data_IF_675439578759
#
_entry.id   IF_675439578759
#
_cell.length_a   1.000
_cell.length_b   1.000
_cell.length_c   1.000
_cell.angle_alpha   90.00
_cell.angle_beta   90.00
_cell.angle_gamma   90.00
#
_symmetry.space_group_name_H-M   'P 1'
#
loop_
_entity.id
_entity.type
_entity.pdbx_description
1 polymer ?
#
# COMPACT_ATOMS: atom_id res chain seq x y z
N UNK A 1 17.69 -15.13 -0.60
CA UNK A 1 17.22 -16.64 0.10
C UNK A 1 17.48 -17.47 -1.78
N UNK A 2 18.24 -17.84 -2.02
CA UNK A 2 18.21 -18.81 -3.83
C UNK A 2 17.30 -19.92 -3.87
N UNK A 3 16.29 -20.25 -3.91
CA UNK A 3 15.83 -21.44 -4.06
C UNK A 3 15.84 -21.36 -5.72
N UNK A 4 16.35 -23.14 -5.46
CA UNK A 4 16.88 -23.26 -6.93
C UNK A 4 16.13 -24.60 -7.30
N UNK A 5 15.66 -24.01 -8.92
CA UNK A 5 14.33 -24.89 -9.73
C UNK A 5 14.67 -26.17 -9.66
N UNK A 6 13.50 -26.83 -8.60
CA UNK A 6 13.35 -28.33 -8.28
C UNK A 6 13.08 -28.53 -6.84
N UNK A 7 13.23 -27.13 -6.31
CA UNK A 7 13.00 -27.22 -5.08
C UNK A 7 11.43 -27.47 -4.93
N UNK A 8 10.53 -28.03 -3.87
CA UNK A 8 9.23 -28.13 -3.93
C UNK A 8 8.75 -26.93 -3.89
N UNK A 9 9.26 -25.28 -2.97
CA UNK A 9 8.13 -24.48 -2.84
C UNK A 9 8.61 -23.54 -3.89
N UNK A 10 9.74 -23.85 -4.75
CA UNK A 10 10.31 -23.09 -6.17
C UNK A 10 9.34 -22.01 -7.26
N UNK A 11 7.71 -23.19 -7.02
CA UNK A 11 7.11 -22.04 -7.72
C UNK A 11 6.15 -21.09 -6.65
N UNK A 12 6.11 -21.50 -5.89
CA UNK A 12 5.43 -20.97 -4.89
C UNK A 12 6.02 -19.31 -4.79
N UNK A 13 7.34 -19.52 -4.32
CA UNK A 13 8.54 -18.21 -4.27
C UNK A 13 8.93 -17.56 -5.67
N UNK A 14 8.53 -18.02 -6.86
CA UNK A 14 8.20 -17.28 -8.00
C UNK A 14 7.40 -16.79 -8.42
N UNK A 15 6.38 -17.05 -8.08
CA UNK A 15 4.83 -17.02 -8.17
C UNK A 15 4.88 -15.24 -6.77
N UNK A 16 4.96 -15.18 -5.76
CA UNK A 16 5.42 -14.47 -4.82
C UNK A 16 6.65 -13.34 -5.37
N UNK A 17 7.53 -13.50 -5.94
CA UNK A 17 8.64 -12.27 -6.46
C UNK A 17 8.15 -11.43 -7.45
N UNK A 18 7.08 -12.34 -8.49
CA UNK A 18 6.17 -11.91 -9.75
C UNK A 18 4.98 -11.19 -8.88
N UNK A 19 4.49 -11.27 -8.25
CA UNK A 19 2.96 -10.80 -7.73
C UNK A 19 3.93 -9.55 -7.04
N UNK A 20 5.05 -9.07 -6.11
CA UNK A 20 5.54 -8.28 -5.92
C UNK A 20 6.05 -7.53 -6.15
N UNK A 21 6.48 -7.82 -7.82
CA UNK A 21 6.98 -6.91 -8.97
C UNK A 21 5.88 -6.32 -9.45
N UNK A 22 4.98 -7.07 -9.77
CA UNK A 22 3.62 -6.48 -10.14
C UNK A 22 2.91 -5.44 -9.62
N UNK A 23 2.84 -5.86 -8.45
CA UNK A 23 2.77 -4.95 -7.70
C UNK A 23 3.07 -2.96 -7.24
N UNK A 24 4.56 -4.03 -7.19
CA UNK A 24 5.58 -2.46 -6.89
C UNK A 24 5.63 -1.29 -8.57
N UNK A 25 5.04 -2.35 -9.68
CA UNK A 25 4.95 -1.82 -11.11
C UNK A 25 3.50 -0.72 -11.24
N UNK A 26 2.82 -1.59 -10.66
CA UNK A 26 0.87 -1.10 -10.92
C UNK A 26 1.45 0.22 -9.56
N UNK A 27 1.80 -0.19 -8.98
CA UNK A 27 1.60 1.14 -7.68
C UNK A 27 2.21 2.48 -8.09
N UNK A 28 3.85 2.41 -8.59
CA UNK A 28 4.12 3.44 -9.80
C UNK A 28 3.69 3.87 -10.57
N UNK A 29 2.55 2.64 -11.54
CA UNK A 29 2.25 3.21 -12.76
C UNK A 29 0.52 4.36 -12.25
N UNK A 30 0.43 4.01 -10.93
CA UNK A 30 -1.11 4.56 -10.17
C UNK A 30 -0.29 5.67 -9.94
N UNK A 31 0.88 5.83 -8.94
CA UNK A 31 1.26 7.56 -8.41
C UNK A 31 1.53 8.36 -9.77
N UNK A 32 1.89 7.68 -11.41
CA UNK A 32 2.16 8.29 -12.15
C UNK A 32 0.91 9.08 -12.63
N UNK A 33 -0.36 7.76 -12.73
CA UNK A 33 -1.86 8.37 -13.30
C UNK A 33 -1.65 9.86 -12.59
N UNK A 34 -2.16 9.69 -10.93
CA UNK A 34 -2.85 10.28 -9.85
C UNK A 34 -1.70 11.71 -10.05
N UNK A 35 -0.17 11.53 -10.19
CA UNK A 35 0.76 12.88 -9.92
C UNK A 35 0.08 13.89 -11.44
N UNK A 36 0.11 12.81 -12.48
CA UNK A 36 -0.17 13.65 -14.18
C UNK A 36 -1.71 14.29 -14.25
N UNK A 37 -2.59 13.66 -13.63
CA UNK A 37 -3.94 13.82 -13.66
C UNK A 37 -4.31 15.32 -12.37
N UNK A 38 -3.28 15.07 -11.98
CA UNK A 38 -3.72 16.53 -10.94
C UNK A 38 -2.82 17.72 -11.11
N UNK A 39 -1.67 17.06 -12.29
CA UNK A 39 -0.72 18.48 -12.24
C UNK A 39 -0.94 19.10 -13.79
N UNK A 40 -1.38 18.38 -14.73
CA UNK A 40 -1.47 18.78 -16.56
C UNK A 40 -2.75 19.75 -16.28
N UNK A 41 -2.31 20.92 -17.72
CA UNK A 41 -3.35 21.31 -17.37
C UNK A 41 -4.37 21.41 -19.20
N UNK A 42 -4.08 19.87 -19.25
CA UNK A 42 -4.52 19.11 -20.78
C UNK A 42 -5.62 18.46 -20.11
N UNK A 43 -6.92 17.97 -21.17
CA UNK A 43 -7.68 17.16 -20.40
C UNK A 43 -7.47 15.81 -20.63
N UNK A 44 -7.73 15.18 -19.39
CA UNK A 44 -7.57 13.40 -18.77
C UNK A 44 -7.38 13.00 -19.85
N UNK A 45 -6.93 11.76 -19.70
CA UNK A 45 -6.57 10.38 -20.37
C UNK A 45 -7.68 10.02 -19.42
N UNK A 46 -8.24 8.53 -20.87
CA UNK A 46 -9.35 7.81 -19.66
C UNK A 46 -8.78 7.01 -18.65
N UNK A 47 -7.53 6.56 -19.08
CA UNK A 47 -6.73 5.85 -17.77
C UNK A 47 -6.47 6.50 -16.83
N UNK A 48 -6.09 7.93 -17.01
CA UNK A 48 -6.32 9.21 -15.58
C UNK A 48 -7.90 8.67 -15.02
N UNK A 49 -8.26 9.29 -15.71
CA UNK A 49 -9.68 8.95 -15.02
C UNK A 49 -10.09 7.88 -14.30
N UNK A 50 -9.78 6.74 -14.94
CA UNK A 50 -10.37 5.65 -14.15
C UNK A 50 -9.56 5.76 -13.26
N UNK A 51 -8.13 5.67 -13.06
CA UNK A 51 -7.38 5.68 -11.43
C UNK A 51 -7.93 6.84 -10.68
N UNK A 52 -7.87 8.18 -11.05
CA UNK A 52 -8.50 9.37 -10.01
C UNK A 52 -10.15 8.66 -9.49
N UNK A 53 -10.69 8.00 -10.23
CA UNK A 53 -12.55 7.44 -10.24
C UNK A 53 -11.76 6.48 -9.18
N UNK A 54 -11.41 4.93 -9.12
CA UNK A 54 -11.17 4.15 -8.22
C UNK A 54 -10.23 4.98 -6.92
N UNK A 55 -9.70 5.78 -7.10
CA UNK A 55 -8.80 6.24 -5.65
C UNK A 55 -10.23 6.97 -4.56
N UNK A 56 -10.83 7.90 -5.87
CA UNK A 56 -12.23 8.56 -4.98
C UNK A 56 -13.23 7.84 -4.42
N UNK A 57 -13.51 6.38 -5.20
CA UNK A 57 -14.24 5.36 -4.61
C UNK A 57 -13.15 4.92 -3.27
N UNK A 58 -12.41 4.76 -3.25
CA UNK A 58 -12.45 3.57 -1.86
C UNK A 58 -11.38 4.20 -1.01
N UNK A 59 -10.87 5.70 -1.14
CA UNK A 59 -10.12 6.61 -0.28
C UNK A 59 -10.67 6.84 0.91
N UNK A 60 -11.89 7.17 0.85
CA UNK A 60 -12.63 6.85 2.67
C UNK A 60 -12.53 5.81 3.51
N UNK A 61 -12.83 4.59 2.33
CA UNK A 61 -12.65 2.79 3.51
C UNK A 61 -10.79 2.97 4.11
N UNK A 62 -10.18 3.71 2.66
CA UNK A 62 -8.69 3.61 3.50
C UNK A 62 -8.41 4.22 4.56
N UNK A 63 -9.29 5.29 4.78
CA UNK A 63 -8.93 6.41 5.95
C UNK A 63 -9.83 5.93 6.91
N UNK A 64 -10.37 5.13 7.45
CA UNK A 64 -11.62 4.19 7.93
C UNK A 64 -10.56 3.07 8.72
N UNK A 65 -9.92 2.86 7.84
CA UNK A 65 -9.17 1.43 8.41
C UNK A 65 -7.73 1.84 8.95
N UNK A 66 -7.21 3.14 8.19
CA UNK A 66 -5.81 4.20 8.94
C UNK A 66 -6.10 4.46 10.30
N UNK A 67 -7.30 5.03 10.76
CA UNK A 67 -7.90 5.53 11.04
C UNK A 67 -8.30 4.35 12.52
N UNK A 68 -8.71 3.34 12.78
CA UNK A 68 -8.54 2.06 13.14
C UNK A 68 -7.50 1.67 13.86
N UNK A 69 -6.75 1.76 12.86
CA UNK A 69 -5.56 1.14 13.26
C UNK A 69 -4.64 1.83 14.33
N UNK A 70 -4.66 3.46 13.73
CA UNK A 70 -3.80 4.09 15.16
C UNK A 70 -4.93 4.27 16.15
N UNK A 71 -6.24 4.26 16.30
CA UNK A 71 -6.69 3.99 17.75
C UNK A 71 -6.60 2.80 18.34
N UNK A 72 -6.40 1.62 17.82
CA UNK A 72 -5.89 0.61 18.27
C UNK A 72 -4.14 1.06 18.94
N UNK A 73 -3.51 1.45 18.05
CA UNK A 73 -2.04 1.88 18.72
C UNK A 73 -2.11 2.43 19.68
N UNK A 74 -3.06 3.57 19.84
CA UNK A 74 -3.01 4.85 20.70
C UNK A 74 -3.76 3.88 22.31
N UNK A 75 -4.79 2.99 22.01
CA UNK A 75 -5.48 2.49 23.05
C UNK A 75 -3.97 1.34 23.80
N UNK A 76 -3.28 1.02 23.38
CA UNK A 76 -2.60 0.08 23.35
C UNK A 76 -1.42 1.36 24.42
N UNK A 77 -0.73 2.01 23.73
CA UNK A 77 0.61 2.92 24.43
C UNK A 77 -0.10 3.36 25.77
N UNK A 78 -1.83 3.66 25.87
CA UNK A 78 -1.91 4.15 26.87
C UNK A 78 -2.05 3.61 28.44
N UNK A 79 -2.40 2.05 27.92
CA UNK A 79 -2.10 0.64 28.77
C UNK A 79 -0.74 0.13 29.07
N UNK A 80 0.41 1.20 28.28
CA UNK A 80 1.67 0.53 28.74
C UNK A 80 2.01 1.09 30.43
N UNK A 81 2.83 0.48 31.59
CA UNK A 81 3.26 0.94 32.37
C UNK A 81 3.81 2.28 32.31
N UNK A 82 3.70 3.29 33.06
CA UNK A 82 4.62 4.61 32.76
C UNK A 82 6.47 3.75 33.39
N UNK A 83 7.12 4.20 32.59
CA UNK A 83 8.35 3.58 32.74
C UNK A 83 8.84 4.48 34.21
N UNK A 84 9.15 3.41 35.07
CA UNK A 84 9.64 4.27 36.80
C UNK A 84 10.89 4.06 36.33
N UNK A 85 11.71 5.10 36.29
CA UNK A 85 12.95 5.41 36.16
C UNK A 85 13.36 5.16 37.41
N UNK A 86 14.32 4.41 37.42
CA UNK A 86 15.10 3.70 38.89
C UNK A 86 15.70 4.88 38.72
N UNK A 87 16.08 5.98 39.88
CA UNK A 87 16.77 7.00 40.52
C UNK A 87 17.85 6.33 40.70
#
# INVERSE_FOLDING_TARGET
>A
MWIKKGHRMYAYFQESCQNAKNMYNTTNFYIRQVYTGLTQEKELQPLQKEVLDIIDQYIEKMNDTQLLAYRKKLAKEKKKPKEIKCN
#
